data_IF_242534611568
#
_entry.id   IF_242534611568
#
_cell.length_a   1.000
_cell.length_b   1.000
_cell.length_c   1.000
_cell.angle_alpha   90.00
_cell.angle_beta   90.00
_cell.angle_gamma   90.00
#
_symmetry.space_group_name_H-M   'P 1'
#
loop_
_entity.id
_entity.type
_entity.pdbx_description
1 polymer ?
#
# COMPACT_ATOMS: atom_id res chain seq x y z
N UNK A 1 1.43 -1.56 10.80
CA UNK A 1 2.41 -1.36 11.95
C UNK A 1 1.93 -0.69 12.85
N UNK A 2 1.86 1.02 12.60
CA UNK A 2 1.32 1.71 13.52
C UNK A 2 0.21 1.11 14.74
N UNK A 3 -1.13 0.72 14.46
CA UNK A 3 -1.61 0.09 15.06
C UNK A 3 -0.83 -0.90 15.91
N UNK A 4 -0.30 -1.70 15.65
CA UNK A 4 0.39 -3.17 16.09
C UNK A 4 1.64 -2.52 17.48
N UNK A 5 2.00 -1.27 17.06
CA UNK A 5 3.04 -0.73 18.04
C UNK A 5 2.26 -0.08 18.89
N UNK A 6 0.96 0.39 18.80
CA UNK A 6 0.00 1.11 20.03
C UNK A 6 -0.18 -0.20 20.56
N UNK A 7 -0.97 -0.98 20.11
CA UNK A 7 -0.96 -2.61 21.02
C UNK A 7 -0.39 -2.73 21.81
N UNK A 8 1.30 -2.79 21.55
CA UNK A 8 2.45 -3.60 22.23
C UNK A 8 2.69 -2.60 23.44
N UNK A 9 2.70 -0.91 23.25
CA UNK A 9 2.97 -0.30 23.54
C UNK A 9 2.08 0.53 24.76
N UNK A 10 0.55 0.00 24.43
CA UNK A 10 -0.40 0.61 24.93
C UNK A 10 -1.00 2.28 25.42
N UNK A 11 -1.05 2.91 26.11
CA UNK A 11 -1.43 3.88 26.81
C UNK A 11 0.03 4.90 26.21
N UNK A 12 0.85 4.74 26.80
CA UNK A 12 2.24 5.42 26.35
C UNK A 12 2.78 5.48 24.51
N UNK A 13 2.09 4.93 23.85
CA UNK A 13 2.64 4.55 22.36
C UNK A 13 2.70 5.60 21.64
N UNK A 14 2.67 6.50 22.38
CA UNK A 14 3.20 8.09 21.89
C UNK A 14 4.70 8.36 22.09
N UNK A 15 5.14 8.33 22.92
CA UNK A 15 6.45 8.25 23.98
C UNK A 15 7.55 7.21 22.56
N UNK A 16 6.83 6.06 22.05
CA UNK A 16 7.50 5.57 21.33
C UNK A 16 7.05 6.07 19.70
N UNK A 17 6.57 6.76 18.87
CA UNK A 17 6.21 7.44 17.69
C UNK A 17 7.64 7.52 17.37
N UNK A 18 8.48 8.25 18.11
CA UNK A 18 9.93 8.67 17.43
C UNK A 18 11.06 7.70 16.87
N UNK A 19 10.76 6.12 18.12
CA UNK A 19 11.28 5.07 17.69
C UNK A 19 10.68 4.07 16.18
N UNK A 20 8.83 4.56 16.36
CA UNK A 20 8.73 3.67 14.94
C UNK A 20 8.88 4.76 13.69
N UNK A 21 8.97 5.77 13.82
CA UNK A 21 9.00 6.35 12.88
C UNK A 21 10.90 6.44 12.37
N UNK A 22 11.78 6.36 13.25
CA UNK A 22 13.11 5.77 13.15
C UNK A 22 13.09 4.56 12.21
N UNK A 23 12.86 3.40 12.88
CA UNK A 23 12.72 2.30 12.71
C UNK A 23 12.49 2.11 11.38
N UNK A 24 10.84 2.69 10.47
CA UNK A 24 10.72 2.78 9.35
C UNK A 24 11.15 3.31 8.24
N UNK A 25 11.96 4.57 8.77
CA UNK A 25 12.55 5.35 8.02
C UNK A 25 13.99 4.76 7.27
N UNK A 26 14.30 3.86 8.29
CA UNK A 26 15.71 3.20 8.11
C UNK A 26 15.67 1.75 7.82
N UNK A 27 14.76 1.16 7.64
CA UNK A 27 13.94 -0.12 7.20
C UNK A 27 14.70 -0.15 5.57
N UNK A 28 14.84 -1.28 5.21
CA UNK A 28 14.81 -1.86 3.75
C UNK A 28 13.51 -1.91 3.65
N UNK A 29 13.17 -1.13 2.41
CA UNK A 29 11.96 -0.73 1.31
C UNK A 29 11.93 -1.79 0.31
N UNK A 30 11.51 -2.71 -0.51
CA UNK A 30 11.80 -3.41 -1.69
C UNK A 30 11.34 -3.13 -2.92
N UNK A 31 10.65 -1.86 -2.74
CA UNK A 31 10.12 -0.96 -3.87
C UNK A 31 10.89 0.06 -4.28
N UNK A 32 11.48 0.44 -3.72
CA UNK A 32 12.40 1.63 -3.41
C UNK A 32 13.94 1.37 -3.54
N UNK A 33 14.33 -0.23 -3.36
CA UNK A 33 15.48 -0.98 -3.30
C UNK A 33 16.18 0.06 -2.05
N UNK A 34 16.15 0.22 -1.32
CA UNK A 34 16.53 1.14 -0.01
C UNK A 34 16.00 1.44 1.01
N UNK A 35 16.60 1.66 2.16
CA UNK A 35 15.95 2.18 3.06
C UNK A 35 15.54 3.96 2.80
N UNK A 36 14.05 4.31 3.37
CA UNK A 36 13.54 5.65 3.09
C UNK A 36 14.46 7.11 2.86
N UNK A 37 15.22 7.15 4.67
CA UNK A 37 16.52 7.43 4.67
C UNK A 37 17.56 7.48 3.57
N UNK A 38 17.78 6.76 3.52
CA UNK A 38 19.10 6.09 2.53
C UNK A 38 18.66 7.11 1.43
N UNK A 39 17.57 6.83 0.39
CA UNK A 39 17.07 7.59 -0.44
C UNK A 39 16.89 8.96 -0.48
N UNK A 40 16.49 9.35 0.33
CA UNK A 40 16.65 10.90 0.28
C UNK A 40 17.68 11.55 0.94
N UNK A 41 19.19 11.05 1.40
CA UNK A 41 19.74 11.67 1.77
C UNK A 41 21.28 10.92 0.96
N UNK A 42 20.89 10.05 -0.11
CA UNK A 42 22.38 9.38 -0.06
C UNK A 42 22.67 8.76 0.55
N UNK A 43 23.18 8.54 2.33
CA UNK A 43 23.68 8.00 3.08
C UNK A 43 23.07 7.19 4.30
N UNK A 44 23.41 6.35 4.33
CA UNK A 44 22.81 5.60 5.83
C UNK A 44 22.66 6.71 7.02
N UNK A 45 21.83 6.50 7.42
CA UNK A 45 21.63 7.21 8.85
C UNK A 45 22.52 6.78 9.98
N UNK A 46 23.46 7.81 10.55
CA UNK A 46 23.88 7.49 11.37
C UNK A 46 22.99 7.35 12.72
N UNK A 47 22.96 6.25 13.74
CA UNK A 47 22.53 5.94 14.99
C UNK A 47 23.09 6.92 16.22
N UNK A 48 22.63 7.63 16.77
CA UNK A 48 23.46 7.78 18.17
C UNK A 48 24.21 6.69 18.72
N UNK A 49 23.50 5.13 18.67
CA UNK A 49 24.28 4.15 19.12
C UNK A 49 25.75 3.65 18.55
N UNK A 50 26.14 4.22 17.60
CA UNK A 50 27.50 4.14 16.51
C UNK A 50 27.85 4.81 16.25
N UNK A 51 28.31 5.50 17.19
CA UNK A 51 29.56 6.65 17.28
C UNK A 51 30.81 5.66 18.00
N UNK A 52 31.33 4.97 16.71
CA UNK A 52 33.22 4.37 17.00
C UNK A 52 33.79 4.65 15.63
N UNK A 53 33.91 6.23 15.71
CA UNK A 53 35.18 7.24 14.96
C UNK A 53 35.04 8.35 15.74
N UNK A 54 36.15 8.51 16.95
CA UNK A 54 36.50 10.08 17.24
C UNK A 54 35.06 10.76 18.20
N UNK A 55 35.68 10.61 19.82
CA UNK A 55 35.98 11.65 20.62
C UNK A 55 34.72 11.69 21.33
N UNK A 56 33.66 11.69 21.39
CA UNK A 56 31.77 12.18 21.91
C UNK A 56 30.81 11.40 21.33
N UNK A 57 30.19 11.10 22.42
CA UNK A 57 29.79 10.64 24.42
C UNK A 57 29.09 10.27 24.54
N UNK A 58 29.50 9.01 25.50
CA UNK A 58 28.22 8.55 25.87
C UNK A 58 27.29 9.28 26.77
N UNK A 59 26.31 9.89 25.85
CA UNK A 59 25.89 11.32 26.84
C UNK A 59 23.99 10.19 27.41
N UNK A 60 24.32 9.13 26.97
CA UNK A 60 22.78 8.81 27.47
C UNK A 60 23.28 7.29 28.18
N UNK A 61 22.46 6.83 29.47
CA UNK A 61 23.10 5.61 30.13
C UNK A 61 22.82 4.23 29.60
N UNK A 62 24.48 3.30 29.54
CA UNK A 62 23.66 2.26 29.54
C UNK A 62 22.61 1.26 29.26
N UNK A 63 21.88 1.34 30.06
CA UNK A 63 20.25 1.08 30.18
C UNK A 63 19.91 1.54 29.32
N UNK A 64 19.47 2.51 29.22
CA UNK A 64 19.19 3.72 28.23
C UNK A 64 19.28 3.10 26.68
N UNK A 65 20.34 2.43 26.54
CA UNK A 65 20.35 2.53 25.36
C UNK A 65 20.35 0.94 24.78
N UNK A 66 20.18 0.37 25.92
CA UNK A 66 20.09 -1.45 25.89
C UNK A 66 18.16 -1.61 25.93
N UNK A 67 17.67 -0.66 26.60
CA UNK A 67 16.01 -0.89 26.34
C UNK A 67 16.01 0.07 25.24
N UNK A 68 16.05 0.59 24.61
CA UNK A 68 16.22 1.82 23.26
C UNK A 68 16.55 0.63 22.08
N UNK A 69 17.47 -0.12 21.62
CA UNK A 69 17.85 -1.42 21.15
C UNK A 69 16.86 -2.14 21.21
N UNK A 70 16.46 -2.51 22.45
CA UNK A 70 15.13 -3.60 22.74
C UNK A 70 13.86 -3.51 21.72
N UNK A 71 13.59 -2.21 21.95
CA UNK A 71 12.23 -1.68 21.23
C UNK A 71 12.74 -1.59 20.07
N UNK A 72 13.47 -1.21 19.28
CA UNK A 72 13.99 -1.27 17.72
C UNK A 72 13.74 -2.29 17.00
N UNK A 73 14.24 -2.78 17.69
CA UNK A 73 14.28 -4.70 17.42
C UNK A 73 13.07 -5.08 17.14
N UNK A 74 11.78 -5.00 18.76
CA UNK A 74 10.80 -5.55 18.50
C UNK A 74 10.01 -4.70 17.32
N UNK A 75 10.24 -3.13 17.28
CA UNK A 75 9.24 -2.98 16.03
C UNK A 75 9.41 -2.96 14.87
N UNK A 76 10.71 -3.55 14.58
CA UNK A 76 10.98 -4.11 13.53
C UNK A 76 10.18 -5.09 13.01
N UNK A 77 10.20 -6.40 14.24
CA UNK A 77 9.66 -7.69 14.17
C UNK A 77 8.14 -7.43 13.27
N UNK A 78 7.32 -6.97 14.09
CA UNK A 78 6.19 -5.76 14.26
C UNK A 78 5.60 -5.32 13.32
N UNK A 79 6.90 -4.72 12.07
CA UNK A 79 6.71 -3.91 10.91
C UNK A 79 6.73 -5.24 10.13
N UNK A 80 7.73 -6.10 10.07
CA UNK A 80 7.68 -7.14 9.16
C UNK A 80 6.60 -8.03 9.16
N UNK A 81 6.01 -8.63 10.75
CA UNK A 81 4.65 -9.18 10.89
C UNK A 81 3.46 -8.51 10.18
N UNK A 82 3.70 -7.18 10.19
CA UNK A 82 2.22 -6.34 9.44
C UNK A 82 2.10 -6.45 8.23
N UNK A 83 3.84 -6.73 7.27
CA UNK A 83 3.78 -6.27 6.03
C UNK A 83 3.29 -7.50 5.78
N UNK A 84 3.90 -8.59 6.54
CA UNK A 84 3.54 -10.45 5.81
C UNK A 84 2.17 -10.41 6.00
N UNK A 85 1.49 -10.31 6.66
CA UNK A 85 0.10 -9.88 7.02
C UNK A 85 -0.91 -9.20 5.73
N UNK A 86 -0.31 -7.93 5.61
CA UNK A 86 -1.07 -7.47 4.48
C UNK A 86 -0.77 -8.36 3.42
N UNK A 87 0.79 -8.49 2.74
CA UNK A 87 1.14 -9.34 1.25
C UNK A 87 -0.15 -10.61 1.65
N UNK A 88 0.04 -11.44 2.63
CA UNK A 88 -0.69 -12.48 2.82
C UNK A 88 -2.08 -12.62 2.81
N UNK A 89 -2.91 -11.56 3.07
CA UNK A 89 -4.53 -10.90 2.75
C UNK A 89 -4.76 -10.64 0.87
N UNK A 90 -3.91 -10.03 0.50
CA UNK A 90 -3.52 -9.19 -0.48
C UNK A 90 -3.47 -10.81 -1.45
N UNK A 91 -2.49 -11.18 -1.46
CA UNK A 91 -2.37 -12.37 -2.08
C UNK A 91 -3.33 -13.47 -2.27
N UNK A 92 -4.12 -13.64 -1.20
CA UNK A 92 -5.06 -14.41 -0.83
C UNK A 92 -6.42 -13.78 -1.70
N UNK A 93 -6.74 -12.75 -1.71
CA UNK A 93 -7.42 -11.84 -2.43
C UNK A 93 -7.76 -11.90 -3.90
N UNK A 94 -6.13 -12.03 -4.27
CA UNK A 94 -5.50 -12.19 -5.54
C UNK A 94 -5.68 -13.47 -6.38
N UNK A 95 -6.74 -13.11 -6.97
CA UNK A 95 -7.12 -14.20 -7.88
C UNK A 95 -6.18 -13.40 -9.64
N UNK A 96 -5.55 -14.25 -10.38
CA UNK A 96 -4.85 -13.65 -11.18
C UNK A 96 -6.09 -13.26 -11.88
N UNK A 97 -6.76 -12.76 -12.53
CA UNK A 97 -7.48 -12.09 -13.11
C UNK A 97 -7.42 -11.84 -14.66
N UNK A 98 -7.27 -12.77 -15.72
CA UNK A 98 -6.85 -12.20 -17.21
C UNK A 98 -7.80 -12.56 -18.10
N UNK A 99 -8.29 -11.32 -18.80
CA UNK A 99 -9.08 -11.18 -20.13
C UNK A 99 -8.10 -11.76 -20.97
N UNK A 100 -9.02 -12.61 -21.61
CA UNK A 100 -8.65 -12.39 -23.51
C UNK A 100 -8.88 -11.36 -24.20
N UNK A 101 -8.43 -10.75 -25.09
CA UNK A 101 -8.64 -9.98 -26.20
C UNK A 101 -9.35 -10.46 -27.34
N UNK A 102 -10.85 -9.70 -27.30
CA UNK A 102 -12.25 -10.12 -27.98
C UNK A 102 -13.25 -9.66 -27.25
N UNK A 103 -14.47 -9.46 -28.09
CA UNK A 103 -15.86 -8.56 -27.94
C UNK A 103 -15.94 -7.96 -27.49
N UNK A 104 -15.16 -7.53 -26.10
CA UNK A 104 -14.72 -6.21 -24.78
C UNK A 104 -14.23 -5.70 -24.81
N UNK A 105 -12.55 -6.42 -24.75
CA UNK A 105 -11.02 -6.23 -24.39
C UNK A 105 -10.70 -5.78 -25.60
N UNK A 106 -10.32 -4.30 -25.66
CA UNK A 106 -9.32 -4.28 -26.63
C UNK A 106 -8.08 -4.24 -27.34
N UNK A 107 -7.19 -4.12 -25.98
CA UNK A 107 -6.18 -4.39 -25.89
C UNK A 107 -5.42 -4.25 -24.27
N UNK A 108 -4.53 -5.07 -24.17
CA UNK A 108 -3.78 -5.17 -22.61
C UNK A 108 -2.78 -4.18 -22.32
N UNK A 109 -2.98 -3.47 -21.40
CA UNK A 109 -1.76 -2.42 -21.49
C UNK A 109 -1.24 -2.79 -20.05
N UNK A 110 -0.74 -3.84 -20.28
CA UNK A 110 1.09 -4.29 -19.35
C UNK A 110 -0.04 -4.78 -18.39
N UNK A 111 0.71 -5.71 -17.19
CA UNK A 111 -0.38 -6.22 -16.52
C UNK A 111 -1.28 -5.71 -15.59
N UNK A 112 -1.52 -4.69 -15.63
CA UNK A 112 -2.40 -3.63 -14.67
C UNK A 112 -3.49 -3.16 -15.47
N UNK A 113 -3.83 -3.23 -16.66
CA UNK A 113 -4.53 -2.40 -17.39
C UNK A 113 -5.53 -3.15 -18.44
N UNK A 114 -6.86 -2.44 -18.80
CA UNK A 114 -7.15 -3.06 -20.46
C UNK A 114 -7.89 -1.80 -20.96
N UNK A 115 -7.69 -2.01 -21.85
CA UNK A 115 -8.39 -0.66 -23.00
C UNK A 115 -9.87 -1.39 -23.63
N UNK A 116 -11.10 -1.25 -22.94
CA UNK A 116 -12.17 -1.73 -23.55
C UNK A 116 -12.99 -1.28 -24.52
N UNK A 117 -14.11 -1.93 -25.34
CA UNK A 117 -14.62 -1.31 -26.34
C UNK A 117 -16.45 -1.27 -25.66
N UNK A 118 -16.02 0.89 -25.56
CA UNK A 118 -17.20 1.15 -24.49
C UNK A 118 -18.41 1.70 -25.72
N UNK A 119 -20.00 1.51 -25.20
CA UNK A 119 -20.82 1.90 -26.22
C UNK A 119 -20.62 3.84 -26.06
N UNK A 120 -21.39 4.10 -27.40
CA UNK A 120 -21.29 5.38 -28.00
C UNK A 120 -21.53 6.47 -26.85
N UNK A 121 -22.25 5.92 -25.91
CA UNK A 121 -23.33 6.28 -25.05
C UNK A 121 -22.31 7.04 -23.58
N UNK A 122 -21.07 5.96 -23.62
CA UNK A 122 -20.26 6.26 -22.79
C UNK A 122 -18.65 6.73 -23.98
N UNK A 123 -18.64 7.96 -24.47
CA UNK A 123 -18.18 8.04 -25.19
C UNK A 123 -16.62 9.62 -24.23
N UNK A 124 -17.86 10.01 -23.42
CA UNK A 124 -16.55 10.70 -22.23
C UNK A 124 -16.14 10.04 -21.62
N UNK A 125 -16.21 8.66 -21.13
CA UNK A 125 -15.55 7.89 -20.14
C UNK A 125 -14.19 7.38 -20.86
N UNK A 126 -13.14 7.41 -20.42
CA UNK A 126 -11.82 6.74 -20.45
C UNK A 126 -11.83 5.36 -20.53
N UNK A 127 -11.65 4.70 -22.09
CA UNK A 127 -11.72 3.00 -22.05
C UNK A 127 -10.66 2.51 -21.49
N UNK A 128 -9.43 3.22 -20.80
CA UNK A 128 -8.93 2.28 -20.12
C UNK A 128 -8.95 2.29 -18.65
N UNK A 129 -9.27 1.13 -18.28
CA UNK A 129 -9.63 0.78 -16.73
C UNK A 129 -8.46 -0.64 -16.08
N UNK A 130 -8.32 -0.06 -14.96
CA UNK A 130 -7.42 -1.08 -13.99
C UNK A 130 -8.01 -2.38 -14.20
N UNK A 131 -7.29 -3.45 -14.36
CA UNK A 131 -7.63 -4.95 -13.72
C UNK A 131 -8.49 -5.45 -12.24
N UNK A 132 -8.29 -4.14 -11.55
CA UNK A 132 -8.95 -4.45 -10.47
C UNK A 132 -10.26 -4.10 -9.83
N UNK A 133 -11.16 -3.00 -11.17
CA UNK A 133 -11.88 -2.72 -11.55
C UNK A 133 -12.71 -3.21 -12.32
N UNK A 134 -12.63 -4.79 -12.91
CA UNK A 134 -13.25 -5.25 -13.61
C UNK A 134 -13.36 -6.66 -13.30
N UNK A 135 -14.95 -6.87 -13.37
CA UNK A 135 -14.65 -8.62 -13.00
C UNK A 135 -15.37 -9.09 -14.03
N UNK A 136 -15.12 -10.31 -14.50
CA UNK A 136 -15.04 -11.89 -14.98
C UNK A 136 -16.71 -11.51 -15.38
N UNK A 137 -17.60 -11.00 -16.50
CA UNK A 137 -18.82 -11.80 -16.54
C UNK A 137 -18.60 -13.31 -16.77
N UNK A 138 -19.39 -14.02 -16.76
CA UNK A 138 -19.83 -15.43 -16.72
C UNK A 138 -21.06 -15.88 -17.49
N UNK A 139 -22.06 -14.60 -17.84
CA UNK A 139 -23.30 -15.01 -18.27
C UNK A 139 -22.85 -15.36 -19.58
N UNK A 140 -23.90 -16.55 -20.11
CA UNK A 140 -23.80 -17.04 -21.55
C UNK A 140 -25.13 -15.96 -22.45
N UNK A 141 -25.97 -15.08 -21.80
CA UNK A 141 -26.72 -14.53 -22.65
C UNK A 141 -26.50 -12.86 -22.10
N UNK A 142 -26.84 -11.82 -22.89
CA UNK A 142 -26.17 -10.39 -22.50
C UNK A 142 -27.44 -10.04 -21.28
N UNK A 143 -26.96 -10.11 -19.95
CA UNK A 143 -27.55 -9.59 -19.42
C UNK A 143 -27.04 -7.98 -19.35
N UNK A 144 -27.81 -7.68 -20.66
CA UNK A 144 -27.59 -5.95 -20.82
C UNK A 144 -28.44 -5.32 -19.74
N UNK A 145 -27.58 -4.85 -18.45
CA UNK A 145 -28.89 -4.04 -17.45
C UNK A 145 -29.41 -2.65 -18.59
N UNK A 146 -30.06 -2.39 -19.20
CA UNK A 146 -30.35 -1.02 -19.69
C UNK A 146 -29.68 0.18 -18.95
N UNK A 147 -28.98 0.64 -19.80
CA UNK A 147 -28.20 2.02 -19.18
C UNK A 147 -29.36 3.13 -18.54
N UNK A 148 -30.37 2.85 -19.28
CA UNK A 148 -31.61 3.90 -19.40
C UNK A 148 -31.98 4.81 -18.02
N UNK A 149 -31.19 3.68 -16.76
CA UNK A 149 -31.71 3.74 -15.56
C UNK A 149 -30.29 4.06 -14.70
N UNK A 150 -29.71 4.56 -15.44
CA UNK A 150 -28.08 5.27 -15.04
C UNK A 150 -27.94 6.65 -15.07
N UNK A 151 -28.39 7.09 -14.20
CA UNK A 151 -27.89 8.66 -14.33
C UNK A 151 -26.47 8.87 -13.50
N UNK A 152 -25.85 9.78 -14.28
CA UNK A 152 -24.54 9.96 -13.65
C UNK A 152 -24.98 11.55 -13.66
N UNK A 153 -24.09 12.50 -12.84
CA UNK A 153 -23.84 13.93 -12.96
C UNK A 153 -22.94 13.97 -13.73
N UNK A 154 -22.49 15.78 -13.67
CA UNK A 154 -21.57 16.41 -14.89
C UNK A 154 -19.99 15.77 -14.27
N UNK A 155 -19.72 15.04 -13.07
CA UNK A 155 -18.93 14.61 -12.53
C UNK A 155 -18.55 13.01 -12.54
N UNK A 156 -19.51 12.34 -13.48
CA UNK A 156 -19.40 11.02 -13.82
C UNK A 156 -20.30 9.78 -12.63
N UNK A 157 -20.13 10.91 -11.39
CA UNK A 157 -20.80 10.09 -9.92
C UNK A 157 -22.29 9.32 -10.11
N UNK A 158 -22.70 8.87 -9.70
CA UNK A 158 -23.93 7.63 -9.79
C UNK A 158 -24.83 8.41 -8.88
N UNK A 159 -26.00 8.91 -9.58
CA UNK A 159 -27.18 9.52 -8.67
C UNK A 159 -28.13 8.40 -8.20
N UNK A 160 -27.87 7.99 -7.07
CA UNK A 160 -28.73 7.37 -6.25
C UNK A 160 -30.34 7.68 -6.04
N UNK A 161 -31.40 7.16 -6.90
CA UNK A 161 -32.61 7.58 -6.93
C UNK A 161 -33.27 7.36 -5.11
N UNK A 162 -33.70 8.12 -4.37
CA UNK A 162 -33.90 7.56 -2.93
C UNK A 162 -35.04 6.70 -2.74
N UNK A 163 -35.24 6.01 -2.42
CA UNK A 163 -36.93 5.29 -2.49
C UNK A 163 -37.29 5.26 -1.46
#
# INVERSE_FOLDING_TARGET
MLRACAIDFGKGWVNHLPLVEFSYNNNYHASIKAAPFKALYGRKCRLPVCWAEVGEAQILGPELIQETTKKIVQIKQRMQAACDRQKSYADLKRKPMEFQVGDKVLEEIGKVAYKLKLPKELSIVHNTFYVSNLKKCHADEPLAVPLDGLHFDDKLYFIEEPV
#
